data_IF_231250411710
#
_entry.id   IF_231250411710
#
_cell.length_a   1.000
_cell.length_b   1.000
_cell.length_c   1.000
_cell.angle_alpha   90.00
_cell.angle_beta   90.00
_cell.angle_gamma   90.00
#
_symmetry.space_group_name_H-M   'P 1'
#
loop_
_entity.id
_entity.type
_entity.pdbx_description
1 polymer ?
#
# COMPACT_ATOMS: atom_id res chain seq x y z
N UNK A 1 31.61 -2.50 9.44
CA UNK A 1 30.35 -2.11 8.41
C UNK A 1 29.67 -1.02 8.91
N UNK A 2 29.89 0.09 9.53
CA UNK A 2 28.61 1.25 9.48
C UNK A 2 28.59 2.10 8.75
N UNK A 3 29.68 2.61 7.62
CA UNK A 3 29.33 3.49 6.54
C UNK A 3 28.12 3.06 5.63
N UNK A 4 27.89 2.05 5.31
CA UNK A 4 26.52 1.77 4.16
C UNK A 4 25.56 1.99 4.61
N UNK A 5 25.79 2.17 5.94
CA UNK A 5 24.19 2.03 6.64
C UNK A 5 23.28 3.65 6.69
N UNK A 6 24.80 4.61 6.93
CA UNK A 6 24.28 6.11 6.93
C UNK A 6 23.72 6.69 5.21
N UNK A 7 24.32 5.29 4.43
CA UNK A 7 23.54 6.30 2.92
C UNK A 7 22.46 5.89 2.82
N UNK A 8 22.12 4.68 3.30
CA UNK A 8 21.06 3.91 3.05
C UNK A 8 19.81 4.69 3.57
N UNK A 9 20.01 5.18 4.73
CA UNK A 9 19.41 6.12 6.18
C UNK A 9 19.11 7.27 5.20
N UNK A 10 19.94 7.96 4.47
CA UNK A 10 20.17 9.50 4.07
C UNK A 10 19.00 9.23 2.42
N UNK A 11 19.54 7.90 1.98
CA UNK A 11 18.26 8.20 0.65
C UNK A 11 16.45 7.41 0.98
N UNK A 12 16.40 6.37 2.28
CA UNK A 12 15.18 6.04 2.67
C UNK A 12 14.69 8.22 2.79
N UNK A 13 15.37 9.12 3.80
CA UNK A 13 14.94 10.10 4.13
C UNK A 13 14.08 10.67 2.98
N UNK A 14 15.21 10.97 1.68
CA UNK A 14 15.13 11.62 0.97
C UNK A 14 13.81 11.66 -0.15
N UNK A 15 13.72 10.10 -0.40
CA UNK A 15 13.02 9.02 -0.86
C UNK A 15 11.08 9.47 0.06
N UNK A 16 11.37 9.54 1.16
CA UNK A 16 9.97 10.00 1.98
C UNK A 16 9.89 11.38 1.72
N UNK A 17 10.45 12.20 1.79
CA UNK A 17 10.46 13.44 1.64
C UNK A 17 10.14 13.80 0.02
N UNK A 18 10.48 13.00 -1.15
CA UNK A 18 10.54 13.11 -2.36
C UNK A 18 9.01 12.80 -2.70
N UNK A 19 8.21 11.93 -1.64
CA UNK A 19 6.87 11.35 -1.94
C UNK A 19 6.03 12.24 -1.13
N UNK A 20 6.33 12.12 -0.30
CA UNK A 20 5.56 13.50 0.88
C UNK A 20 5.59 14.92 -0.18
N UNK A 21 6.27 15.49 -0.83
CA UNK A 21 6.03 16.75 -1.69
C UNK A 21 5.13 16.33 -3.13
N UNK A 22 5.12 15.07 -3.87
CA UNK A 22 4.65 14.89 -4.55
C UNK A 22 3.23 14.63 -4.30
N UNK A 23 2.92 13.59 -3.23
CA UNK A 23 1.45 13.83 -2.85
C UNK A 23 1.16 15.21 -2.46
N UNK A 24 1.58 16.27 -1.82
CA UNK A 24 1.34 17.46 -1.44
C UNK A 24 0.77 18.35 -3.25
N UNK A 25 1.81 17.96 -3.94
CA UNK A 25 1.36 18.55 -5.06
C UNK A 25 -0.21 17.79 -5.65
N UNK A 26 0.58 16.92 -6.05
CA UNK A 26 -1.38 16.26 -6.40
C UNK A 26 -2.48 16.69 -5.69
N UNK A 27 -1.96 16.81 -4.50
CA UNK A 27 -3.40 17.28 -3.39
C UNK A 27 -3.47 18.66 -3.87
N UNK A 28 -2.86 19.58 -4.45
CA UNK A 28 -2.91 20.95 -5.24
C UNK A 28 -3.52 20.93 -6.28
N UNK A 29 -2.93 20.28 -6.73
CA UNK A 29 -4.19 20.30 -8.17
C UNK A 29 -5.42 19.26 -8.09
N UNK A 30 -6.01 18.43 -7.26
CA UNK A 30 -7.16 18.33 -7.05
C UNK A 30 -7.88 19.08 -6.23
N UNK A 31 -7.50 20.25 -5.60
CA UNK A 31 -8.08 21.31 -5.03
C UNK A 31 -8.54 22.44 -6.37
N UNK A 32 -7.54 22.43 -7.23
CA UNK A 32 -7.89 23.46 -8.31
C UNK A 32 -8.52 23.13 -8.79
N UNK A 33 -8.38 21.95 -9.70
CA UNK A 33 -9.81 21.22 -10.29
C UNK A 33 -11.21 21.74 -10.02
N UNK A 34 -11.82 21.41 -8.07
CA UNK A 34 -12.70 21.15 -7.13
C UNK A 34 -12.84 22.94 -7.46
N UNK A 35 -11.98 23.27 -7.67
CA UNK A 35 -12.24 25.13 -7.49
C UNK A 35 -12.66 25.48 -8.55
N UNK A 36 -12.23 24.88 -9.73
CA UNK A 36 -12.54 25.29 -11.17
C UNK A 36 -14.24 25.30 -11.65
N UNK A 37 -14.46 23.90 -11.25
CA UNK A 37 -15.71 23.28 -11.28
C UNK A 37 -16.64 23.80 -10.72
N UNK A 38 -16.70 24.42 -9.63
CA UNK A 38 -17.54 25.05 -8.53
C UNK A 38 -17.70 26.45 -8.93
N UNK A 39 -16.13 27.00 -9.74
CA UNK A 39 -16.30 28.33 -10.39
C UNK A 39 -16.69 28.62 -12.01
N UNK A 40 -16.69 27.41 -12.82
CA UNK A 40 -17.69 27.42 -14.19
C UNK A 40 -18.85 27.28 -13.58
N UNK A 41 -19.68 26.61 -12.33
CA UNK A 41 -20.99 27.12 -12.42
C UNK A 41 -21.36 28.25 -11.73
N UNK A 42 -21.22 29.19 -12.70
CA UNK A 42 -21.63 31.14 -13.04
C UNK A 42 -23.20 30.95 -12.96
N UNK A 43 -24.03 31.00 -11.67
CA UNK A 43 -25.46 30.75 -11.84
C UNK A 43 -26.40 32.37 -12.60
N UNK A 44 -26.53 32.29 -13.97
CA UNK A 44 -27.40 33.67 -14.42
C UNK A 44 -27.21 33.45 -15.77
N UNK A 45 -28.62 33.30 -16.39
CA UNK A 45 -29.27 33.40 -17.08
C UNK A 45 -31.14 33.09 -16.95
N UNK A 46 -31.99 33.67 -16.52
CA UNK A 46 -33.18 33.53 -16.72
C UNK A 46 -34.83 33.98 -17.98
N UNK A 47 -34.87 31.88 -18.48
CA UNK A 47 -35.69 32.52 -19.53
C UNK A 47 -35.94 31.13 -19.75
N UNK A 48 -36.91 30.25 -20.55
CA UNK A 48 -38.49 30.81 -19.92
C UNK A 48 -38.88 29.29 -19.19
N UNK A 49 -39.89 29.38 -18.40
CA UNK A 49 -40.85 28.33 -17.89
C UNK A 49 -40.83 27.52 -17.86
N UNK A 50 -40.90 26.64 -17.37
CA UNK A 50 -41.73 24.97 -17.26
C UNK A 50 -41.35 23.60 -16.18
N UNK A 51 -41.22 23.81 -15.43
CA UNK A 51 -41.26 23.04 -14.47
C UNK A 51 -41.40 23.02 -12.95
N UNK A 52 -41.97 22.25 -12.12
CA UNK A 52 -42.13 22.86 -10.44
C UNK A 52 -41.07 21.52 -9.91
N UNK A 53 -40.54 22.72 -9.04
CA UNK A 53 -39.50 21.97 -7.82
C UNK A 53 -39.79 20.60 -7.36
N UNK A 54 -38.86 19.89 -7.92
CA UNK A 54 -38.29 18.56 -7.29
C UNK A 54 -36.64 18.28 -6.79
N UNK A 55 -36.44 19.52 -6.60
CA UNK A 55 -34.55 19.58 -6.42
C UNK A 55 -33.73 19.54 -4.96
N UNK A 56 -34.75 19.92 -4.04
CA UNK A 56 -34.48 20.29 -2.76
C UNK A 56 -34.48 18.97 -1.55
N UNK A 57 -34.86 18.24 -2.42
CA UNK A 57 -35.08 17.01 -1.70
C UNK A 57 -33.99 15.89 -1.70
N UNK A 58 -34.00 15.72 -2.82
CA UNK A 58 -32.27 14.79 -3.44
C UNK A 58 -31.13 15.61 -2.80
N UNK A 59 -30.79 16.77 -3.18
CA UNK A 59 -29.27 17.39 -2.47
C UNK A 59 -29.75 17.28 -1.26
N UNK A 60 -30.68 17.37 -0.19
CA UNK A 60 -30.41 17.19 1.32
C UNK A 60 -30.28 15.83 1.58
N UNK A 61 -31.01 15.11 0.88
CA UNK A 61 -30.92 13.80 1.17
C UNK A 61 -29.59 13.28 0.70
N UNK A 62 -28.63 13.77 -0.43
CA UNK A 62 -27.05 13.50 -0.64
C UNK A 62 -26.34 14.22 0.63
N UNK A 63 -26.83 15.50 0.39
CA UNK A 63 -25.77 16.43 1.56
C UNK A 63 -25.95 15.78 2.88
N UNK A 64 -27.23 14.96 3.47
CA UNK A 64 -27.37 14.11 5.31
C UNK A 64 -26.49 12.87 4.47
N UNK A 65 -26.20 12.17 3.77
CA UNK A 65 -25.15 10.77 3.66
C UNK A 65 -23.76 11.47 3.45
N UNK A 66 -23.84 12.53 2.81
CA UNK A 66 -22.20 12.97 2.76
C UNK A 66 -21.91 12.94 4.12
N UNK A 67 -22.66 14.05 4.76
CA UNK A 67 -22.58 14.11 6.28
C UNK A 67 -22.51 12.80 7.01
N UNK A 68 -23.30 12.06 6.87
CA UNK A 68 -23.24 10.59 8.13
C UNK A 68 -22.08 9.85 7.45
N UNK A 69 -21.62 10.15 6.21
CA UNK A 69 -20.57 9.10 5.79
C UNK A 69 -18.93 10.43 6.56
N UNK A 70 -19.08 11.48 6.44
CA UNK A 70 -18.42 11.88 6.94
C UNK A 70 -17.57 11.91 8.56
N UNK A 71 -18.95 11.50 9.39
CA UNK A 71 -19.67 11.95 10.76
C UNK A 71 -18.74 10.41 11.25
N UNK A 72 -18.92 9.00 10.21
CA UNK A 72 -18.44 7.82 10.19
C UNK A 72 -17.10 7.82 10.43
N UNK A 73 -16.44 8.34 9.25
CA UNK A 73 -14.68 8.09 9.12
C UNK A 73 -14.24 9.14 10.46
N UNK A 74 -14.97 10.18 10.71
CA UNK A 74 -14.58 10.85 11.88
C UNK A 74 -14.18 10.23 13.47
N UNK A 75 -15.30 9.98 13.52
CA UNK A 75 -15.37 8.85 14.97
C UNK A 75 -14.26 8.16 14.73
N UNK A 76 -13.72 7.35 13.71
CA UNK A 76 -12.32 6.30 13.43
C UNK A 76 -11.71 7.14 13.12
N UNK A 77 -10.91 8.13 13.58
CA UNK A 77 -10.09 8.60 12.78
C UNK A 77 -8.85 8.73 13.99
N UNK A 78 -7.55 8.20 13.53
CA UNK A 78 -6.61 8.10 14.09
C UNK A 78 -6.14 9.56 15.35
N UNK A 79 -5.86 9.70 16.34
CA UNK A 79 -5.23 10.72 16.66
C UNK A 79 -3.99 11.18 15.71
N UNK A 80 -3.78 12.72 15.22
CA UNK A 80 -3.02 13.16 14.49
C UNK A 80 -1.59 13.93 15.27
N UNK A 81 -2.78 14.39 17.16
CA UNK A 81 -1.54 15.01 17.80
C UNK A 81 -0.81 14.13 18.79
N UNK A 82 -0.42 12.45 18.64
CA UNK A 82 0.41 12.03 19.70
C UNK A 82 1.51 12.37 19.68
N UNK A 83 2.63 12.13 20.32
CA UNK A 83 4.15 12.29 20.81
C UNK A 83 4.41 11.55 19.33
N UNK A 84 5.58 12.81 18.61
CA UNK A 84 6.50 11.92 17.59
C UNK A 84 7.46 11.26 18.41
N UNK A 85 7.93 10.08 18.85
CA UNK A 85 9.02 9.59 19.28
C UNK A 85 9.90 8.76 18.34
N UNK A 86 10.74 9.63 17.61
CA UNK A 86 11.99 8.55 16.49
C UNK A 86 12.97 7.57 17.43
N UNK A 87 12.58 6.44 16.60
CA UNK A 87 13.41 5.27 17.41
C UNK A 87 14.19 5.35 16.34
N UNK A 88 15.52 4.01 16.28
CA UNK A 88 16.16 3.55 15.83
C UNK A 88 17.70 4.56 15.45
N UNK A 89 18.29 4.29 14.42
CA UNK A 89 20.18 5.09 14.11
C UNK A 89 19.86 6.31 13.61
N UNK A 90 19.60 7.30 13.76
CA UNK A 90 19.34 8.22 13.37
C UNK A 90 20.06 9.73 14.14
N UNK A 91 20.45 10.44 13.12
CA UNK A 91 21.32 11.43 13.64
C UNK A 91 19.95 12.38 14.20
N UNK A 92 20.65 13.49 14.91
CA UNK A 92 19.80 14.55 15.66
C UNK A 92 18.82 15.47 14.50
N UNK A 93 19.94 15.45 13.39
CA UNK A 93 19.26 16.41 11.96
C UNK A 93 18.05 15.54 11.27
N UNK A 94 18.55 14.18 11.10
CA UNK A 94 17.60 13.06 10.25
C UNK A 94 16.31 13.04 11.38
N UNK A 95 16.48 13.13 12.79
CA UNK A 95 15.09 12.72 13.44
C UNK A 95 14.42 14.49 13.28
N UNK A 96 14.80 15.04 13.60
CA UNK A 96 14.28 16.99 12.94
C UNK A 96 13.44 16.40 11.89
N UNK A 97 14.13 16.36 10.67
CA UNK A 97 13.57 16.20 9.14
C UNK A 97 12.32 15.44 9.41
N UNK A 98 12.46 13.81 9.72
CA UNK A 98 11.16 13.04 10.18
C UNK A 98 10.36 13.41 10.88
N UNK A 99 10.73 14.11 11.81
CA UNK A 99 9.65 14.73 12.96
C UNK A 99 8.94 15.96 12.27
N UNK A 100 9.47 16.78 11.16
CA UNK A 100 8.68 17.81 10.46
C UNK A 100 7.65 17.02 9.03
N UNK A 101 8.06 16.33 8.74
CA UNK A 101 7.49 15.46 7.95
C UNK A 101 6.15 15.32 8.35
N UNK A 102 6.42 13.95 9.59
CA UNK A 102 5.28 13.71 9.79
C UNK A 102 4.26 14.84 10.48
N UNK A 103 4.71 15.86 10.78
CA UNK A 103 3.91 17.29 11.41
C UNK A 103 3.45 17.66 10.05
N UNK A 104 3.78 17.67 8.84
CA UNK A 104 3.26 18.21 7.55
C UNK A 104 1.86 17.11 7.33
N UNK A 105 2.49 16.27 7.07
CA UNK A 105 1.86 15.37 7.03
C UNK A 105 0.48 15.26 7.82
N UNK A 106 0.51 15.19 9.05
CA UNK A 106 -0.74 15.23 10.19
C UNK A 106 -2.01 16.76 9.95
N UNK A 107 -0.87 17.83 9.35
CA UNK A 107 -1.56 18.61 9.38
C UNK A 107 -2.48 18.64 8.19
N UNK A 108 -1.96 18.08 7.00
CA UNK A 108 -2.93 17.92 5.86
C UNK A 108 -3.78 17.33 5.86
N UNK A 109 -3.60 16.17 7.29
CA UNK A 109 -4.87 15.46 7.06
C UNK A 109 -5.92 15.91 8.02
N UNK A 110 -5.65 16.74 8.89
CA UNK A 110 -6.46 17.18 9.80
C UNK A 110 -7.47 17.98 9.19
N UNK A 111 -7.50 19.13 7.93
CA UNK A 111 -8.56 19.30 7.27
C UNK A 111 -8.76 18.34 5.89
N UNK A 112 -8.11 17.36 5.85
CA UNK A 112 -8.56 16.27 4.56
C UNK A 112 -8.43 15.46 4.78
N UNK A 113 -9.19 14.45 5.81
CA UNK A 113 -9.21 12.88 6.65
C UNK A 113 -9.41 11.90 5.49
N UNK A 114 -10.29 12.52 4.46
CA UNK A 114 -10.17 11.41 3.78
C UNK A 114 -9.37 11.40 2.36
N UNK A 115 -8.47 12.19 2.73
CA UNK A 115 -7.46 11.77 1.89
C UNK A 115 -6.31 10.41 2.03
N UNK A 116 -6.62 9.58 0.76
CA UNK A 116 -6.18 8.19 1.20
C UNK A 116 -4.67 8.50 1.04
N UNK A 117 -4.37 8.71 -0.44
CA UNK A 117 -2.80 9.01 -0.01
C UNK A 117 -1.99 9.71 1.00
N UNK A 118 -2.36 10.80 1.75
CA UNK A 118 -1.72 11.42 2.75
C UNK A 118 -1.96 9.86 4.04
N UNK A 119 -2.96 9.05 3.89
CA UNK A 119 -2.75 8.18 5.22
C UNK A 119 -1.62 7.39 4.96
N UNK A 120 -1.51 7.08 3.72
CA UNK A 120 -0.63 6.15 3.19
C UNK A 120 1.05 6.19 3.29
N UNK A 121 1.01 7.39 3.25
CA UNK A 121 1.97 8.60 3.69
C UNK A 121 2.55 8.43 5.06
N UNK A 122 1.66 9.17 5.63
CA UNK A 122 1.65 9.06 7.01
C UNK A 122 2.44 7.39 8.07
N UNK A 123 1.56 6.70 7.53
CA UNK A 123 1.48 5.36 7.57
C UNK A 123 3.02 4.95 7.25
N UNK A 124 3.81 4.89 6.39
CA UNK A 124 4.74 4.86 5.57
C UNK A 124 6.21 6.08 6.80
N UNK A 125 5.90 6.93 6.84
CA UNK A 125 6.53 7.90 7.72
C UNK A 125 6.78 7.10 9.11
N UNK A 126 5.38 7.15 9.78
CA UNK A 126 5.75 5.80 11.43
C UNK A 126 6.41 5.04 11.20
N UNK A 127 5.78 4.41 10.03
CA UNK A 127 6.84 2.75 10.23
C UNK A 127 8.41 3.49 9.73
N UNK A 128 8.38 4.29 9.70
CA UNK A 128 9.96 4.19 9.09
C UNK A 128 10.95 4.70 11.21
N UNK A 129 10.07 5.41 11.69
CA UNK A 129 10.31 5.70 12.67
C UNK A 129 10.24 4.34 13.95
N UNK A 130 9.88 3.64 13.37
CA UNK A 130 9.28 2.46 13.93
C UNK A 130 8.00 2.50 15.05
N UNK A 131 7.42 3.54 14.87
CA UNK A 131 5.95 3.54 15.35
C UNK A 131 4.98 2.92 14.59
N UNK A 132 4.76 1.35 14.80
CA UNK A 132 4.37 0.56 14.03
C UNK A 132 2.91 0.97 14.28
N UNK A 133 2.66 1.19 15.54
CA UNK A 133 0.76 0.94 16.20
C UNK A 133 0.47 2.55 15.58
N UNK A 134 1.57 3.46 15.27
CA UNK A 134 0.72 4.43 14.72
C UNK A 134 0.22 4.98 13.11
N UNK A 135 1.36 3.70 12.73
CA UNK A 135 1.14 3.19 10.70
C UNK A 135 0.38 2.21 11.09
N UNK A 136 -0.08 1.48 11.79
CA UNK A 136 -1.08 0.32 11.73
C UNK A 136 -2.48 1.26 11.76
N UNK A 137 -2.23 2.63 12.32
CA UNK A 137 -3.94 2.98 12.42
C UNK A 137 -3.87 3.86 11.54
N UNK A 138 -3.14 4.56 11.00
CA UNK A 138 -2.91 5.19 9.62
C UNK A 138 -3.31 4.49 8.44
N UNK A 139 -3.06 3.36 8.10
CA UNK A 139 -3.45 2.27 7.40
C UNK A 139 -4.12 1.21 7.14
N UNK A 140 -4.77 1.06 8.58
CA UNK A 140 -6.30 0.81 8.91
C UNK A 140 -7.32 1.62 8.37
N UNK A 141 -6.95 3.31 8.31
CA UNK A 141 -8.13 4.35 8.03
C UNK A 141 -8.15 4.26 7.10
N UNK A 142 -6.58 4.57 6.14
CA UNK A 142 -6.44 4.43 4.37
C UNK A 142 -7.04 3.37 3.87
N UNK A 143 -7.08 2.04 4.85
CA UNK A 143 -8.07 0.81 4.27
C UNK A 143 -10.09 1.11 4.08
N UNK A 144 -10.03 1.53 5.47
CA UNK A 144 -11.27 2.33 5.89
C UNK A 144 -12.55 3.58 4.22
N UNK A 145 -11.20 4.35 4.78
CA UNK A 145 -11.27 5.29 3.28
C UNK A 145 -11.71 4.77 1.78
N UNK A 146 -10.94 4.09 1.53
CA UNK A 146 -10.76 3.25 0.20
C UNK A 146 -10.81 1.51 0.39
N UNK A 147 -11.80 0.45 0.75
CA UNK A 147 -11.54 -0.60 0.88
C UNK A 147 -11.48 -1.58 -0.31
N UNK A 148 -11.52 -0.90 -1.46
CA UNK A 148 -11.62 -1.75 -2.74
C UNK A 148 -9.58 -1.39 -3.31
N UNK A 149 -9.20 -0.51 -2.45
CA UNK A 149 -7.33 -0.48 -2.76
C UNK A 149 -6.78 -1.27 -1.91
N UNK A 150 -5.86 -1.95 -2.97
CA UNK A 150 -4.88 -3.31 -2.10
C UNK A 150 -3.90 -2.70 -1.65
N UNK A 151 -3.26 -1.59 -1.75
CA UNK A 151 -2.24 -1.37 -0.92
C UNK A 151 -1.74 -0.87 0.55
N UNK A 152 -3.48 -0.20 0.82
CA UNK A 152 -3.46 -0.24 2.27
C UNK A 152 -3.48 -1.13 3.04
N UNK A 153 -3.88 -2.96 2.80
CA UNK A 153 -4.31 -4.10 2.97
C UNK A 153 -2.72 -4.56 3.11
N UNK A 154 -1.63 -4.49 1.55
CA UNK A 154 -0.49 -4.86 1.31
C UNK A 154 0.39 -4.65 2.76
N UNK A 155 0.56 -3.06 2.88
CA UNK A 155 1.49 -2.14 3.85
C UNK A 155 0.68 -2.54 5.50
N UNK A 156 -0.60 -3.44 5.52
CA UNK A 156 -0.74 -3.98 6.72
C UNK A 156 -0.19 -5.32 6.72
N UNK A 157 -0.64 -5.91 5.75
CA UNK A 157 0.14 -7.46 6.20
C UNK A 157 1.70 -7.49 6.22
N UNK A 158 2.13 -6.78 4.92
CA UNK A 158 3.49 -6.35 5.74
C UNK A 158 3.83 -5.98 7.21
N UNK A 159 3.29 -5.12 7.63
CA UNK A 159 3.42 -4.26 8.91
C UNK A 159 3.06 -5.41 9.70
N UNK A 160 2.71 -6.74 9.88
CA UNK A 160 2.27 -7.38 10.73
C UNK A 160 3.13 -8.84 10.85
N UNK A 161 3.38 -9.17 9.50
CA UNK A 161 4.36 -9.84 9.21
C UNK A 161 6.03 -9.36 9.44
N UNK A 162 6.50 -8.14 9.37
CA UNK A 162 7.37 -8.00 9.44
C UNK A 162 8.30 -7.89 10.86
N UNK A 163 6.70 -7.20 11.67
CA UNK A 163 7.12 -6.05 12.61
C UNK A 163 6.58 -6.46 13.95
N UNK A 164 5.37 -6.78 13.59
CA UNK A 164 4.19 -7.19 14.62
C UNK A 164 4.11 -8.56 14.71
N UNK A 165 4.57 -9.46 13.93
CA UNK A 165 4.73 -10.67 14.39
C UNK A 165 3.26 -11.43 14.47
N UNK A 166 2.47 -10.61 14.05
CA UNK A 166 1.18 -11.06 14.46
C UNK A 166 0.77 -11.89 12.72
N UNK A 167 0.95 -12.84 12.66
CA UNK A 167 0.96 -13.93 11.12
C UNK A 167 -0.41 -14.03 10.83
N UNK A 168 -1.19 -14.07 11.35
CA UNK A 168 -2.85 -14.20 11.37
C UNK A 168 -3.45 -13.37 10.68
N UNK A 169 -3.29 -12.20 11.03
CA UNK A 169 -3.71 -10.51 10.40
C UNK A 169 -2.94 -10.27 9.13
N UNK A 170 -1.45 -11.02 9.41
CA UNK A 170 -0.61 -10.84 8.40
C UNK A 170 -1.37 -11.60 7.09
N UNK A 171 -1.90 -12.56 7.25
CA UNK A 171 -2.71 -13.73 6.44
C UNK A 171 -3.52 -13.07 5.76
N UNK A 172 -4.76 -12.32 6.68
CA UNK A 172 -5.53 -11.66 6.25
C UNK A 172 -5.97 -10.56 5.31
N UNK A 173 -4.70 -9.73 6.05
CA UNK A 173 -4.48 -8.55 4.89
C UNK A 173 -4.30 -9.01 3.60
N UNK A 174 -3.20 -9.73 3.31
CA UNK A 174 -2.68 -9.89 2.12
C UNK A 174 -3.56 -10.78 1.18
N UNK A 175 -4.42 -11.21 1.73
CA UNK A 175 -5.43 -12.02 0.94
C UNK A 175 -6.67 -10.96 0.72
N UNK A 176 -6.63 -9.98 1.72
CA UNK A 176 -7.64 -8.91 0.87
C UNK A 176 -7.07 -8.05 -0.35
N UNK A 177 -5.92 -7.32 -0.06
CA UNK A 177 -4.72 -7.14 -1.10
C UNK A 177 -5.19 -7.75 -2.31
N UNK A 178 -5.00 -9.41 -2.16
CA UNK A 178 -5.35 -9.99 -3.63
C UNK A 178 -6.52 -9.95 -4.15
N UNK A 179 -7.87 -10.65 -3.21
CA UNK A 179 -9.06 -10.04 -3.64
C UNK A 179 -9.50 -8.49 -4.28
N UNK A 180 -8.79 -7.97 -3.87
CA UNK A 180 -9.12 -6.22 -4.04
C UNK A 180 -8.19 -6.24 -5.65
N UNK A 181 -7.20 -6.44 -5.65
CA UNK A 181 -6.20 -6.46 -6.80
C UNK A 181 -5.76 -8.05 -7.07
N UNK A 182 -6.69 -8.65 -7.99
CA UNK A 182 -6.36 -9.98 -8.26
C UNK A 182 -4.81 -9.81 -9.32
N UNK A 183 -3.90 -10.62 -9.61
CA UNK A 183 -2.57 -10.27 -10.51
C UNK A 183 -1.77 -9.85 -9.96
N UNK A 184 -1.98 -8.66 -8.79
CA UNK A 184 -0.55 -7.71 -8.43
C UNK A 184 0.43 -8.83 -7.66
N UNK A 185 1.71 -9.27 -8.51
CA UNK A 185 2.35 -9.97 -8.13
C UNK A 185 3.29 -10.13 -6.82
N UNK A 186 3.42 -8.80 -6.33
CA UNK A 186 3.92 -8.46 -5.27
C UNK A 186 3.09 -8.43 -3.87
N UNK A 187 2.40 -8.64 -4.17
CA UNK A 187 1.33 -9.19 -2.84
C UNK A 187 1.63 -10.93 -2.56
N UNK A 188 1.42 -11.61 -3.71
CA UNK A 188 1.58 -13.13 -3.58
C UNK A 188 2.49 -13.38 -3.12
N UNK A 189 3.85 -12.54 -3.67
CA UNK A 189 5.18 -13.35 -3.08
C UNK A 189 5.45 -12.49 -1.48
N UNK A 190 4.74 -11.38 -0.93
CA UNK A 190 4.71 -11.23 0.00
C UNK A 190 3.90 -12.06 0.99
N UNK A 191 2.81 -13.32 0.49
CA UNK A 191 2.10 -14.18 1.14
C UNK A 191 2.96 -15.57 1.11
N UNK A 192 3.27 -15.28 0.21
CA UNK A 192 3.89 -16.83 -0.03
C UNK A 192 5.29 -16.51 1.15
N UNK A 193 5.98 -15.59 1.20
CA UNK A 193 6.89 -15.04 2.02
C UNK A 193 6.86 -15.96 3.46
N UNK A 194 5.27 -15.15 3.80
CA UNK A 194 4.92 -15.39 4.94
C UNK A 194 4.73 -16.81 5.51
N UNK A 195 3.71 -17.11 4.48
CA UNK A 195 3.72 -19.38 4.96
C UNK A 195 4.94 -20.10 4.68
N UNK A 196 5.99 -19.46 3.88
CA UNK A 196 6.97 -20.10 3.85
C UNK A 196 8.07 -20.15 4.48
N UNK A 197 7.98 -18.92 5.16
CA UNK A 197 9.30 -18.33 6.64
C UNK A 197 9.14 -17.94 7.49
N UNK A 198 7.60 -17.75 7.66
CA UNK A 198 7.16 -17.06 9.50
C UNK A 198 5.80 -17.86 9.86
N UNK A 199 5.17 -18.37 8.91
CA UNK A 199 3.44 -18.45 9.42
C UNK A 199 3.96 -20.90 8.77
N UNK A 200 4.38 -20.83 10.15
CA UNK A 200 4.67 -22.79 10.16
C UNK A 200 3.25 -23.37 9.92
N UNK A 201 2.70 -23.04 10.57
CA UNK A 201 1.38 -23.73 10.09
C UNK A 201 0.66 -23.76 8.82
N UNK A 202 1.15 -22.90 7.93
CA UNK A 202 1.14 -22.83 6.65
C UNK A 202 2.19 -22.92 5.64
N UNK A 203 3.12 -23.39 5.71
CA UNK A 203 4.06 -24.15 4.97
C UNK A 203 3.55 -24.80 3.89
N UNK A 204 3.16 -25.61 3.92
CA UNK A 204 2.13 -26.59 2.78
C UNK A 204 2.00 -25.61 1.73
N UNK A 205 1.52 -24.46 2.27
CA UNK A 205 0.32 -23.59 0.65
C UNK A 205 1.15 -22.98 0.79
N UNK A 206 2.68 -22.62 1.13
CA UNK A 206 3.51 -21.46 -0.05
C UNK A 206 4.07 -21.58 -1.26
N UNK A 207 3.45 -22.84 -2.17
CA UNK A 207 3.33 -22.84 -3.46
C UNK A 207 2.07 -22.81 -3.96
N UNK A 208 1.31 -23.18 -3.36
CA UNK A 208 -0.70 -22.78 -3.79
C UNK A 208 -0.31 -21.14 -4.24
N UNK A 209 0.09 -20.25 -3.37
CA UNK A 209 -0.46 -18.87 -3.40
C UNK A 209 0.57 -18.02 -4.67
N UNK A 210 1.39 -19.42 -5.19
CA UNK A 210 2.02 -18.80 -6.52
C UNK A 210 1.40 -19.29 -7.63
N UNK A 211 0.66 -20.70 -7.31
CA UNK A 211 0.34 -21.20 -8.57
C UNK A 211 -1.07 -20.18 -8.94
N UNK A 212 -1.80 -19.81 -7.51
CA UNK A 212 -2.70 -18.94 -7.85
C UNK A 212 -2.64 -17.56 -8.98
N UNK A 213 -1.44 -16.76 -8.33
CA UNK A 213 -0.72 -15.90 -9.07
C UNK A 213 -0.22 -16.24 -10.36
N UNK A 214 0.23 -17.69 -10.79
CA UNK A 214 0.13 -18.01 -12.45
C UNK A 214 -1.00 -18.33 -13.19
N UNK A 215 -2.14 -18.57 -12.46
CA UNK A 215 -3.58 -18.41 -12.86
C UNK A 215 -3.84 -17.26 -13.74
N UNK A 216 -3.58 -16.08 -12.61
CA UNK A 216 -3.50 -14.81 -13.66
C UNK A 216 -3.13 -14.34 -14.52
N UNK A 217 -1.62 -14.63 -14.21
CA UNK A 217 -0.78 -14.55 -15.65
C UNK A 217 0.40 -15.27 -15.57
N UNK A 218 0.16 -16.76 -16.77
CA UNK A 218 0.75 -17.60 -16.97
C UNK A 218 1.92 -17.37 -17.61
N UNK A 219 2.35 -16.36 -18.22
CA UNK A 219 3.47 -15.74 -18.36
C UNK A 219 4.55 -14.76 -17.72
N UNK A 220 3.82 -14.93 -16.70
CA UNK A 220 4.81 -14.50 -15.64
C UNK A 220 6.09 -14.57 -15.30
N UNK A 221 6.85 -14.26 -15.79
CA UNK A 221 8.64 -14.99 -15.42
C UNK A 221 8.89 -14.83 -13.99
N UNK A 222 8.46 -13.96 -13.44
CA UNK A 222 9.07 -13.96 -11.67
C UNK A 222 8.04 -14.89 -11.07
N UNK A 223 6.82 -15.36 -11.34
CA UNK A 223 6.26 -16.31 -10.76
C UNK A 223 6.69 -17.41 -10.99
N UNK A 224 6.93 -17.85 -12.29
CA UNK A 224 7.58 -19.07 -12.85
C UNK A 224 9.21 -19.47 -12.00
N UNK A 225 10.16 -17.88 -12.04
CA UNK A 225 10.91 -18.15 -11.50
C UNK A 225 11.01 -18.39 -9.60
N UNK A 226 10.29 -17.94 -8.83
CA UNK A 226 9.76 -17.67 -7.66
C UNK A 226 9.61 -19.31 -7.36
N UNK A 227 8.71 -20.13 -8.18
CA UNK A 227 8.24 -21.50 -7.97
C UNK A 227 9.73 -22.11 -8.21
N UNK A 228 10.37 -22.07 -9.68
CA UNK A 228 11.65 -22.71 -9.92
C UNK A 228 12.34 -22.69 -8.49
N UNK A 229 12.50 -21.27 -7.86
CA UNK A 229 13.79 -21.27 -6.49
C UNK A 229 12.84 -22.18 -5.30
N UNK A 230 11.61 -22.14 -5.13
CA UNK A 230 10.75 -22.13 -4.34
C UNK A 230 10.98 -24.14 -4.17
N UNK A 231 10.89 -24.89 -5.36
CA UNK A 231 10.90 -25.86 -5.50
C UNK A 231 12.30 -26.41 -5.33
N UNK A 232 13.25 -26.00 -5.59
CA UNK A 232 15.05 -26.38 -6.00
C UNK A 232 15.21 -26.33 -4.50
N UNK A 233 14.60 -24.98 -3.51
CA UNK A 233 15.32 -24.64 -1.89
C UNK A 233 14.32 -26.07 -1.15
N UNK A 234 13.24 -26.75 -1.23
CA UNK A 234 12.56 -27.89 -0.49
C UNK A 234 13.61 -28.55 -1.32
N UNK A 235 14.17 -29.07 -2.50
CA UNK A 235 14.32 -30.67 -2.86
C UNK A 235 13.88 -31.07 -3.83
N UNK A 236 12.51 -30.47 -4.25
CA UNK A 236 12.42 -31.01 -5.77
C UNK A 236 12.47 -30.92 -6.99
N UNK A 237 13.53 -31.34 -7.05
CA UNK A 237 14.61 -31.25 -8.10
C UNK A 237 13.75 -30.97 -9.79
N UNK A 238 12.61 -31.68 -9.51
CA UNK A 238 12.18 -31.82 -10.90
C UNK A 238 10.86 -31.14 -11.49
N UNK A 239 10.24 -30.74 -9.97
CA UNK A 239 9.70 -29.54 -10.39
C UNK A 239 10.22 -28.22 -10.66
N UNK A 240 11.34 -28.13 -9.78
CA UNK A 240 12.31 -27.18 -9.81
C UNK A 240 12.31 -26.54 -11.64
N UNK A 241 13.24 -27.45 -11.91
CA UNK A 241 13.94 -27.86 -13.25
C UNK A 241 12.29 -27.63 -14.62
N UNK A 242 11.43 -28.22 -14.00
CA UNK A 242 10.07 -27.69 -14.77
C UNK A 242 9.43 -26.25 -14.56
N UNK A 243 9.23 -25.60 -13.86
CA UNK A 243 9.44 -24.12 -13.36
C UNK A 243 10.65 -23.23 -14.58
N UNK A 244 11.26 -23.16 -14.10
CA UNK A 244 12.80 -22.89 -15.02
C UNK A 244 13.00 -23.13 -16.42
N UNK A 245 12.19 -24.18 -16.77
CA UNK A 245 12.39 -24.11 -18.52
C UNK A 245 11.30 -22.75 -18.64
N UNK A 246 10.17 -23.26 -17.96
CA UNK A 246 8.87 -22.70 -18.27
C UNK A 246 9.30 -21.18 -18.56
N UNK A 247 10.09 -20.94 -17.69
CA UNK A 247 10.49 -19.19 -17.40
C UNK A 247 11.16 -18.95 -18.84
N UNK A 248 12.47 -20.02 -19.25
CA UNK A 248 13.26 -19.92 -19.94
C UNK A 248 12.58 -20.04 -21.14
N UNK A 249 11.43 -20.45 -21.36
CA UNK A 249 10.62 -20.30 -23.13
C UNK A 249 10.17 -18.76 -23.53
N UNK A 250 9.91 -18.02 -22.15
CA UNK A 250 9.28 -16.98 -22.65
C UNK A 250 10.80 -15.71 -22.25
N UNK A 251 11.52 -16.16 -21.86
CA UNK A 251 12.96 -15.23 -21.57
C UNK A 251 14.16 -16.07 -22.09
N UNK A 252 14.67 -16.42 -23.52
CA UNK A 252 15.74 -17.11 -23.61
C UNK A 252 17.15 -16.89 -23.17
N UNK A 253 17.00 -15.92 -23.48
CA UNK A 253 18.23 -15.12 -23.17
C UNK A 253 18.85 -14.45 -21.83
N UNK A 254 17.73 -14.75 -20.67
CA UNK A 254 18.11 -14.91 -19.21
C UNK A 254 18.69 -15.74 -18.86
N UNK A 255 20.13 -14.95 -18.58
CA UNK A 255 21.35 -15.82 -18.02
C UNK A 255 21.31 -16.41 -16.82
N UNK A 256 20.19 -15.46 -15.88
CA UNK A 256 20.30 -16.24 -14.31
C UNK A 256 19.30 -16.90 -14.46
N UNK A 257 17.95 -17.05 -15.31
CA UNK A 257 17.62 -18.74 -15.60
C UNK A 257 18.33 -19.68 -16.15
N UNK A 258 19.75 -19.39 -17.34
CA UNK A 258 20.16 -20.81 -17.69
C UNK A 258 20.65 -21.27 -16.46
N UNK A 259 21.38 -20.56 -15.42
CA UNK A 259 22.78 -20.66 -14.71
C UNK A 259 22.07 -21.38 -13.78
N UNK A 260 20.62 -21.09 -13.02
CA UNK A 260 19.93 -22.24 -12.25
C UNK A 260 19.85 -23.31 -12.88
N UNK A 261 19.41 -23.50 -14.01
CA UNK A 261 18.69 -24.86 -14.87
C UNK A 261 19.95 -25.92 -15.06
N UNK A 262 21.56 -24.87 -15.11
CA UNK A 262 22.74 -25.83 -15.15
C UNK A 262 23.06 -26.57 -13.80
N UNK A 263 22.21 -26.13 -12.66
CA UNK A 263 22.49 -27.01 -11.14
C UNK A 263 21.70 -28.19 -11.32
N UNK A 264 21.08 -28.70 -12.05
CA UNK A 264 20.19 -30.06 -12.23
C UNK A 264 21.04 -31.01 -12.63
#
# INVERSE_FOLDING_TARGET
>A
MPIKNKYFILILIVILAAAGFLIWQDFQKTKKTTQEEIGSKNPASPAKAGEKIATSTAEKQSAGQAKETADYFKIRMPSLDKEIVVKGNFTEVQKADLIQQIKDASELLKGNFDYYQGWLHLGLLKKAIEDYQGAEESWKFAALIRPKEFLAFNNLGVLYHFYLKDYSKAEENFLKAIENKPGEMMVYQNLHELYRFSYQEKADLADDILLQALKQDPKNIGVLTTLGQYYQEIGDKAKARTYYEKALVLDPLNEAIQTELNRF
#
